data_IF_077315693914
#
_entry.id   IF_077315693914
#
_cell.length_a   1.000
_cell.length_b   1.000
_cell.length_c   1.000
_cell.angle_alpha   90.00
_cell.angle_beta   90.00
_cell.angle_gamma   90.00
#
_symmetry.space_group_name_H-M   'P 1'
#
loop_
_entity.id
_entity.type
_entity.pdbx_description
1 polymer ?
#
# COMPACT_ATOMS: atom_id res chain seq x y z
N UNK A 1 -9.21 7.96 -10.88
CA UNK A 1 -7.67 7.11 -11.80
C UNK A 1 -8.17 6.19 -12.65
N UNK A 2 -8.04 5.98 -13.74
CA UNK A 2 -8.28 5.16 -14.72
C UNK A 2 -9.53 4.29 -15.21
N UNK A 3 -10.63 4.90 -14.26
CA UNK A 3 -12.10 4.20 -14.71
C UNK A 3 -12.42 4.30 -16.46
N UNK A 4 -12.85 3.08 -16.72
CA UNK A 4 -12.83 2.82 -18.13
C UNK A 4 -12.24 2.97 -19.20
N UNK A 5 -10.36 2.70 -18.49
CA UNK A 5 -9.24 2.61 -19.56
C UNK A 5 -8.93 1.53 -20.05
N UNK A 6 -8.85 1.50 -20.73
CA UNK A 6 -7.82 -0.27 -21.56
C UNK A 6 -6.26 0.48 -21.99
N UNK A 7 -5.45 -0.15 -20.84
CA UNK A 7 -3.74 -0.06 -21.48
C UNK A 7 -3.47 -0.78 -22.65
N UNK A 8 -2.42 -0.67 -23.16
CA UNK A 8 -1.76 -1.82 -24.19
C UNK A 8 -0.72 -2.41 -23.02
N UNK A 9 -0.47 -3.59 -23.27
CA UNK A 9 0.09 -4.52 -22.99
C UNK A 9 1.51 -3.88 -22.24
N UNK A 10 2.12 -3.32 -23.55
CA UNK A 10 3.33 -3.04 -23.73
C UNK A 10 3.68 -1.67 -22.48
N UNK A 11 2.69 -1.18 -22.14
CA UNK A 11 2.81 -0.14 -21.20
C UNK A 11 2.75 -0.45 -19.68
N UNK A 12 2.67 -1.95 -19.16
CA UNK A 12 2.88 -2.37 -18.27
C UNK A 12 3.94 -2.87 -17.48
N UNK A 13 4.24 -3.08 -16.44
CA UNK A 13 3.32 -2.25 -15.52
C UNK A 13 3.41 -0.76 -15.10
N UNK A 14 2.48 -0.27 -14.86
CA UNK A 14 2.26 1.05 -14.61
C UNK A 14 2.42 1.74 -13.41
N UNK A 15 3.35 2.59 -12.76
CA UNK A 15 3.46 2.86 -11.32
C UNK A 15 3.08 4.27 -10.96
N UNK A 16 2.70 4.49 -9.77
CA UNK A 16 2.61 5.82 -9.41
C UNK A 16 3.30 6.16 -8.40
N UNK A 17 3.25 7.28 -7.54
CA UNK A 17 4.13 7.47 -6.47
C UNK A 17 3.18 8.74 -5.95
N UNK A 18 2.19 8.94 -5.08
CA UNK A 18 1.46 10.07 -4.54
C UNK A 18 1.81 10.58 -3.23
N UNK A 19 1.80 12.21 -3.11
CA UNK A 19 1.84 12.70 -2.10
C UNK A 19 0.99 13.50 -1.86
N UNK A 20 -0.02 13.16 -0.99
CA UNK A 20 -1.10 14.01 -0.09
C UNK A 20 -0.98 14.15 0.93
N UNK A 21 -1.74 15.15 1.97
CA UNK A 21 -2.19 15.47 3.18
C UNK A 21 -3.37 14.73 3.20
N UNK A 22 -3.29 14.18 4.19
CA UNK A 22 -4.44 13.28 5.01
C UNK A 22 -5.23 13.89 5.89
N UNK A 23 -6.78 13.61 5.94
CA UNK A 23 -7.12 13.95 7.10
C UNK A 23 -7.99 12.24 7.72
N UNK A 24 -7.89 12.98 9.04
CA UNK A 24 -8.88 11.91 9.94
C UNK A 24 -9.45 12.73 11.33
N UNK A 25 -10.70 12.60 11.39
CA UNK A 25 -12.02 12.96 12.48
C UNK A 25 -11.74 12.23 14.02
N UNK A 26 -10.84 11.12 13.78
CA UNK A 26 -10.59 10.70 14.75
C UNK A 26 -12.03 10.07 15.85
N UNK A 27 -13.20 10.32 15.91
CA UNK A 27 -14.13 9.81 16.04
C UNK A 27 -14.15 8.21 16.91
N UNK A 28 -14.27 8.50 18.38
CA UNK A 28 -14.49 7.09 18.68
C UNK A 28 -13.03 6.67 19.18
N UNK A 29 -11.86 6.77 18.99
CA UNK A 29 -10.53 6.82 19.44
C UNK A 29 -9.97 6.88 20.74
N UNK A 30 -10.75 7.80 21.77
CA UNK A 30 -10.41 8.18 22.68
C UNK A 30 -9.86 7.40 23.88
N UNK A 31 -8.46 8.27 24.17
CA UNK A 31 -7.20 6.75 24.93
C UNK A 31 -6.53 5.85 24.25
N UNK A 32 -6.69 6.01 23.02
CA UNK A 32 -5.81 4.98 22.19
C UNK A 32 -5.03 5.38 21.34
N UNK A 33 -3.46 5.75 21.40
CA UNK A 33 -2.99 5.84 20.26
C UNK A 33 -2.81 7.82 20.16
N UNK A 34 -3.47 8.69 21.09
CA UNK A 34 -3.76 9.85 20.88
C UNK A 34 -2.44 10.79 21.19
N UNK A 35 -1.37 10.00 21.85
CA UNK A 35 -0.28 10.77 22.57
C UNK A 35 0.75 10.68 21.85
N UNK A 36 1.27 11.35 21.40
CA UNK A 36 2.66 11.48 20.47
C UNK A 36 2.31 11.72 18.85
N UNK A 37 3.07 10.97 18.09
CA UNK A 37 3.21 11.01 16.60
C UNK A 37 2.27 10.58 15.64
N UNK A 38 1.72 9.23 16.77
CA UNK A 38 0.97 7.90 15.47
C UNK A 38 0.18 8.27 15.44
N UNK A 39 -1.05 8.82 15.76
CA UNK A 39 -2.25 9.31 15.40
C UNK A 39 -2.18 10.33 15.62
N UNK A 40 -3.20 11.00 14.32
CA UNK A 40 -2.93 12.72 14.40
C UNK A 40 -4.08 12.58 13.26
N UNK A 41 -4.48 14.05 13.10
CA UNK A 41 -5.99 14.21 12.93
C UNK A 41 -5.61 15.21 11.30
N UNK A 42 -4.26 14.90 10.85
CA UNK A 42 -3.63 15.57 9.49
C UNK A 42 -2.42 15.02 9.50
N UNK A 43 -2.15 14.31 8.50
CA UNK A 43 -0.73 13.57 8.22
C UNK A 43 -0.19 13.61 7.12
N UNK A 44 1.26 13.77 6.70
CA UNK A 44 1.41 13.86 5.28
C UNK A 44 1.80 12.24 5.01
N UNK A 45 1.27 11.58 3.63
CA UNK A 45 1.76 10.67 2.93
C UNK A 45 1.64 10.23 1.77
N UNK A 46 3.08 9.57 1.89
CA UNK A 46 3.51 9.21 0.26
C UNK A 46 2.83 7.48 -0.15
N UNK A 47 2.39 7.54 -1.38
CA UNK A 47 1.17 6.02 -1.51
C UNK A 47 2.03 5.70 -3.09
N UNK A 48 2.46 4.57 -3.14
CA UNK A 48 2.61 4.03 -4.51
C UNK A 48 1.34 2.93 -4.67
N UNK A 49 1.41 2.93 -5.84
CA UNK A 49 0.04 2.24 -6.79
C UNK A 49 1.04 1.54 -7.94
N UNK A 50 0.58 0.36 -8.10
CA UNK A 50 0.60 0.16 -9.38
C UNK A 50 -0.28 -0.76 -10.31
N UNK A 51 -0.25 -1.08 -11.36
CA UNK A 51 -1.56 -1.57 -12.46
C UNK A 51 -0.62 -2.44 -13.06
N UNK A 52 -1.25 -3.93 -13.12
CA UNK A 52 0.01 -4.26 -13.81
C UNK A 52 -0.69 -5.58 -14.20
N UNK A 53 -0.34 -6.84 -15.03
CA UNK A 53 -1.08 -7.77 -15.64
C UNK A 53 -1.06 -8.72 -14.78
N UNK A 54 -1.85 -9.93 -14.43
CA UNK A 54 -2.63 -10.90 -13.06
C UNK A 54 -0.87 -11.57 -13.23
N UNK A 55 -0.02 -11.88 -14.32
CA UNK A 55 1.09 -12.81 -14.22
C UNK A 55 2.41 -11.98 -13.00
N UNK A 56 2.50 -10.56 -13.05
CA UNK A 56 3.51 -9.75 -13.20
C UNK A 56 2.79 -9.31 -11.57
N UNK A 57 1.71 -9.06 -11.29
CA UNK A 57 1.29 -8.29 -9.91
C UNK A 57 1.57 -8.68 -8.84
N UNK A 58 2.12 -9.93 -8.22
CA UNK A 58 2.74 -10.14 -7.34
C UNK A 58 4.22 -10.05 -6.80
N UNK A 59 5.16 -10.09 -8.17
CA UNK A 59 5.94 -8.98 -8.28
C UNK A 59 6.15 -7.82 -8.15
N UNK A 60 5.35 -6.98 -8.51
CA UNK A 60 4.97 -5.95 -7.96
C UNK A 60 4.83 -5.72 -6.82
N UNK A 61 3.77 -6.29 -6.04
CA UNK A 61 3.41 -6.47 -4.62
C UNK A 61 4.76 -7.01 -3.73
N UNK A 62 5.69 -7.49 -4.06
CA UNK A 62 6.83 -8.04 -3.61
C UNK A 62 8.16 -6.87 -3.95
N UNK A 63 7.98 -5.94 -4.81
CA UNK A 63 9.01 -4.51 -5.47
C UNK A 63 8.27 -3.48 -3.84
N UNK A 64 7.20 -3.74 -3.91
CA UNK A 64 6.36 -2.31 -2.78
C UNK A 64 7.18 -2.70 -1.54
N UNK A 65 7.21 -3.91 -1.31
CA UNK A 65 6.93 -4.24 0.23
C UNK A 65 8.99 -4.44 0.23
N UNK A 66 9.60 -4.35 -0.98
CA UNK A 66 10.95 -4.30 -0.81
C UNK A 66 11.42 -3.28 -0.78
N UNK A 67 10.30 -2.14 -1.47
CA UNK A 67 10.66 -0.48 -1.07
C UNK A 67 11.08 0.00 -0.01
N UNK A 68 9.57 -0.80 0.57
CA UNK A 68 9.66 -0.35 2.44
C UNK A 68 10.60 -0.60 3.12
N UNK A 69 11.13 -2.07 2.70
CA UNK A 69 12.36 -2.29 3.50
C UNK A 69 13.66 -1.67 3.60
N UNK A 70 13.92 -1.15 2.09
CA UNK A 70 14.90 -0.75 2.01
C UNK A 70 14.55 1.02 2.77
N UNK A 71 13.72 1.88 2.55
CA UNK A 71 13.23 2.74 3.20
C UNK A 71 13.73 2.80 4.53
N UNK A 72 12.87 2.11 5.53
CA UNK A 72 13.51 1.41 6.43
C UNK A 72 14.93 1.26 7.09
N UNK A 73 15.76 0.46 6.63
CA UNK A 73 16.96 0.30 6.60
C UNK A 73 18.33 1.58 6.14
N UNK A 74 17.82 2.33 5.31
CA UNK A 74 18.05 3.64 5.02
C UNK A 74 17.98 4.43 6.53
N UNK A 75 16.86 4.48 6.88
CA UNK A 75 16.70 5.70 8.16
C UNK A 75 17.22 4.91 9.13
N UNK A 76 17.89 3.87 9.37
CA UNK A 76 18.25 2.90 10.29
C UNK A 76 16.89 2.60 11.79
N UNK A 77 15.82 2.69 11.22
CA UNK A 77 15.39 2.15 12.20
C UNK A 77 15.02 0.67 12.38
N UNK A 78 14.88 0.13 13.43
CA UNK A 78 14.73 -1.58 13.87
C UNK A 78 13.25 -1.78 13.46
N UNK A 79 12.74 -2.68 12.99
CA UNK A 79 11.44 -3.09 12.21
C UNK A 79 11.28 -4.55 12.41
N UNK A 80 10.10 -5.32 12.66
CA UNK A 80 9.98 -6.52 11.80
C UNK A 80 8.74 -6.35 10.46
N UNK A 81 8.40 -7.61 9.93
CA UNK A 81 7.98 -7.42 8.87
C UNK A 81 7.05 -8.83 9.07
N UNK A 82 5.51 -8.27 9.27
CA UNK A 82 4.44 -8.96 9.02
C UNK A 82 3.67 -9.55 8.24
N UNK A 83 3.59 -10.86 7.75
CA UNK A 83 2.24 -10.97 6.83
C UNK A 83 0.60 -11.07 7.67
N UNK A 84 0.07 -10.29 6.86
CA UNK A 84 -1.10 -10.47 8.03
C UNK A 84 -2.39 -11.47 7.73
N UNK A 85 -2.85 -11.78 8.56
CA UNK A 85 -3.95 -12.97 8.54
C UNK A 85 -4.90 -12.73 7.99
N UNK A 86 -5.69 -13.71 7.53
CA UNK A 86 -6.94 -13.51 7.03
C UNK A 86 -7.64 -12.92 7.30
N UNK A 87 -7.79 -12.54 8.83
CA UNK A 87 -9.00 -11.57 9.85
C UNK A 87 -8.99 -10.29 9.62
N UNK A 88 -7.52 -9.92 8.94
CA UNK A 88 -6.89 -8.72 9.32
C UNK A 88 -6.84 -7.93 7.73
N UNK A 89 -7.21 -8.69 7.00
CA UNK A 89 -7.20 -7.70 5.30
C UNK A 89 -8.68 -7.59 5.51
N UNK A 90 -8.69 -6.57 4.48
CA UNK A 90 -9.30 -5.43 4.22
C UNK A 90 -9.93 -6.81 2.83
N UNK A 91 -11.88 -6.01 2.88
CA UNK A 91 -12.31 -7.09 1.54
C UNK A 91 -11.59 -6.72 0.09
N UNK A 92 -10.68 -5.95 -0.27
CA UNK A 92 -10.26 -6.01 -1.43
C UNK A 92 -8.71 -6.86 -1.53
N UNK A 93 -8.38 -6.88 -0.60
CA UNK A 93 -6.98 -7.44 -0.50
C UNK A 93 -6.98 -9.22 -0.17
N UNK A 94 -6.34 -9.43 -1.72
CA UNK A 94 -6.01 -11.52 -1.36
C UNK A 94 -5.16 -11.35 -0.43
N UNK A 95 -3.71 -10.83 -0.41
CA UNK A 95 -2.83 -10.84 0.40
C UNK A 95 -2.31 -9.20 1.25
N UNK A 96 -1.90 -9.24 2.61
CA UNK A 96 -1.09 -8.02 2.82
C UNK A 96 0.05 -8.36 3.76
N UNK A 97 1.31 -7.24 3.49
CA UNK A 97 2.13 -7.42 4.53
C UNK A 97 2.09 -5.55 5.25
N UNK A 98 2.68 -6.07 6.29
CA UNK A 98 2.85 -5.11 6.96
C UNK A 98 4.13 -4.62 7.52
N UNK A 99 4.67 -3.64 7.77
CA UNK A 99 5.90 -2.94 8.80
C UNK A 99 5.66 -2.69 9.80
N UNK A 100 6.47 -2.78 10.79
CA UNK A 100 5.89 -2.32 12.25
C UNK A 100 7.47 -1.74 12.90
N UNK A 101 7.51 -0.88 12.70
CA UNK A 101 9.01 0.09 13.48
C UNK A 101 9.24 -0.27 14.76
N UNK A 102 10.08 -0.05 15.60
CA UNK A 102 10.50 -0.38 16.80
C UNK A 102 10.07 1.21 17.82
N UNK A 103 9.14 1.64 18.81
CA UNK A 103 8.78 2.80 19.08
C UNK A 103 9.56 2.48 20.22
N UNK A 104 11.03 3.18 21.02
CA UNK A 104 11.49 2.82 22.33
C UNK A 104 10.74 3.63 23.44
N UNK A 105 9.78 5.23 23.21
CA UNK A 105 8.74 5.56 23.70
C UNK A 105 7.85 4.79 24.76
N UNK A 106 7.44 3.81 23.82
CA UNK A 106 6.03 2.95 24.20
C UNK A 106 6.71 1.15 23.85
N UNK A 107 8.23 1.20 24.02
CA UNK A 107 8.36 -0.34 24.14
C UNK A 107 7.55 -1.30 23.47
N UNK A 108 7.78 -1.14 21.98
CA UNK A 108 6.85 -1.85 21.39
C UNK A 108 6.67 -1.34 19.54
N UNK A 109 6.38 -2.70 19.13
CA UNK A 109 6.47 -2.25 17.50
C UNK A 109 5.39 -1.81 17.13
N UNK A 110 5.45 -0.94 16.19
CA UNK A 110 3.99 -0.25 16.05
C UNK A 110 3.96 0.11 14.32
N UNK A 111 2.66 -0.47 13.76
CA UNK A 111 2.84 -0.28 12.38
C UNK A 111 3.10 0.90 11.69
N UNK A 112 4.16 0.71 10.74
CA UNK A 112 4.30 2.56 9.96
C UNK A 112 3.86 2.36 8.56
N UNK A 113 3.87 0.74 7.53
CA UNK A 113 4.06 0.50 6.59
C UNK A 113 2.41 -0.30 6.38
N UNK A 114 2.07 -0.39 5.01
CA UNK A 114 1.30 -1.33 4.69
C UNK A 114 1.39 -1.59 3.14
N UNK A 115 1.27 -2.90 2.77
CA UNK A 115 1.13 -3.29 1.23
C UNK A 115 0.36 -4.39 0.66
N UNK A 116 -0.47 -4.20 0.23
CA UNK A 116 -1.50 -4.70 -0.36
C UNK A 116 -1.85 -5.47 -1.81
N UNK A 117 -2.00 -6.60 -2.00
CA UNK A 117 -2.15 -7.50 -3.37
C UNK A 117 -3.18 -7.30 -3.45
N UNK A 118 -4.30 -6.73 -4.36
CA UNK A 118 -5.62 -7.00 -4.43
C UNK A 118 -6.42 -7.30 -5.73
N UNK A 119 -5.61 -8.11 -6.35
CA UNK A 119 -5.36 -8.54 -7.41
C UNK A 119 -6.47 -7.72 -8.73
N UNK A 120 -8.01 -8.42 -9.12
CA UNK A 120 -8.39 -7.47 -10.11
C UNK A 120 -9.91 -6.89 -9.12
N UNK A 121 -9.55 -6.72 -7.95
CA UNK A 121 -10.85 -6.47 -6.73
C UNK A 121 -11.07 -4.95 -7.55
N UNK A 122 -10.08 -4.42 -7.31
CA UNK A 122 -10.43 -2.62 -8.09
C UNK A 122 -11.11 -2.27 -9.26
N UNK A 123 -10.26 -2.73 -10.24
CA UNK A 123 -10.68 -2.93 -11.65
C UNK A 123 -11.70 -3.52 -12.19
N UNK A 124 -12.31 -4.61 -11.45
CA UNK A 124 -13.83 -5.12 -11.96
C UNK A 124 -14.63 -3.64 -11.43
N UNK A 125 -14.61 -2.80 -10.54
CA UNK A 125 -15.63 -1.52 -10.30
C UNK A 125 -15.19 -0.46 -11.36
N UNK A 126 -14.32 -0.11 -11.42
CA UNK A 126 -13.25 0.52 -12.40
C UNK A 126 -13.64 0.29 -14.05
N UNK A 127 -13.38 -0.62 -14.35
CA UNK A 127 -13.65 -1.40 -15.67
C UNK A 127 -12.24 -0.94 -15.99
N UNK A 128 -11.57 -0.84 -15.39
CA UNK A 128 -9.77 -0.90 -15.62
C UNK A 128 -9.09 -2.04 -16.44
N UNK A 129 -8.61 -1.80 -17.18
CA UNK A 129 -8.44 -3.42 -18.68
C UNK A 129 -7.06 -3.42 -19.14
N UNK A 130 -6.30 -4.53 -19.66
CA UNK A 130 -5.32 -4.48 -20.45
C UNK A 130 -5.32 -5.23 -21.62
N UNK A 131 -5.04 -4.56 -23.11
CA UNK A 131 -5.21 -5.24 -24.11
C UNK A 131 -3.75 -5.87 -24.39
N UNK A 132 -4.46 -7.52 -24.47
CA UNK A 132 -2.62 -7.98 -24.53
C UNK A 132 -2.27 -8.11 -26.28
N UNK A 133 -1.21 -8.19 -26.50
CA UNK A 133 -0.62 -8.59 -28.00
C UNK A 133 -1.44 -9.18 -28.30
N UNK A 134 -2.11 -10.39 -27.64
CA UNK A 134 -3.03 -11.07 -28.66
C UNK A 134 -4.21 -11.01 -29.16
N UNK A 135 -4.42 -9.53 -28.76
CA UNK A 135 -5.36 -8.58 -28.89
C UNK A 135 -6.95 -8.93 -28.10
N UNK A 136 -7.03 -9.97 -27.07
CA UNK A 136 -7.59 -10.08 -25.80
C UNK A 136 -7.83 -8.49 -25.19
N UNK A 137 -8.67 -8.51 -24.52
CA UNK A 137 -8.97 -7.88 -23.55
C UNK A 137 -9.09 -8.11 -22.06
N UNK A 138 -8.63 -7.67 -20.88
CA UNK A 138 -8.42 -8.66 -19.61
C UNK A 138 -8.62 -7.66 -18.61
N UNK A 139 -9.14 -8.42 -17.16
CA UNK A 139 -9.05 -6.95 -16.25
C UNK A 139 -7.53 -6.96 -15.83
N UNK A 140 -7.11 -5.37 -15.36
CA UNK A 140 -5.92 -5.57 -14.48
C UNK A 140 -6.02 -5.93 -13.47
N UNK A 141 -4.65 -6.51 -12.45
CA UNK A 141 -4.16 -6.29 -11.21
C UNK A 141 -3.76 -5.41 -10.40
N UNK A 142 -3.71 -4.81 -9.58
CA UNK A 142 -3.87 -3.60 -8.88
C UNK A 142 -3.12 -4.02 -7.27
N UNK A 143 -2.06 -3.29 -7.10
CA UNK A 143 -1.39 -3.16 -5.49
C UNK A 143 -0.82 -1.76 -5.16
N UNK A 144 -1.50 -1.07 -4.19
CA UNK A 144 -1.10 -0.81 -3.29
C UNK A 144 -0.26 -0.88 -1.81
N UNK A 145 0.74 1.21 -1.74
CA UNK A 145 1.85 0.20 -0.89
C UNK A 145 1.84 1.96 0.13
N UNK A 146 2.29 1.71 1.18
CA UNK A 146 2.63 3.33 1.93
C UNK A 146 4.04 2.98 1.86
N UNK A 147 4.70 3.91 1.01
CA UNK A 147 5.93 4.41 0.85
C UNK A 147 6.22 4.89 2.38
N UNK A 148 5.41 6.11 2.68
CA UNK A 148 6.14 6.83 3.59
C UNK A 148 4.65 7.41 4.58
N UNK A 149 4.60 6.86 5.55
CA UNK A 149 4.08 7.90 6.94
C UNK A 149 4.79 8.69 7.59
N UNK A 150 4.71 9.93 7.03
CA UNK A 150 5.71 10.94 6.98
C UNK A 150 5.98 11.53 8.78
N UNK A 151 5.34 11.37 9.75
CA UNK A 151 4.76 11.33 10.65
C UNK A 151 5.28 10.62 12.07
N UNK A 152 5.04 8.81 11.14
CA UNK A 152 5.47 7.85 12.14
C UNK A 152 7.11 6.98 11.71
N UNK A 153 7.59 8.56 10.54
CA UNK A 153 8.56 7.56 10.53
C UNK A 153 10.11 8.52 10.89
N UNK A 154 9.00 10.19 11.68
CA UNK A 154 10.24 10.98 12.87
C UNK A 154 10.56 10.16 13.40
#
# INVERSE_FOLDING_TARGET
MHANEIFDEKEMPVRYLGYATSFRGEAGTYGKDMEGIIRMHQFDKMEMESFSTAETSHDEHLLFSGVQEYLMQQLRIPYQKLQKCTFDIGKPNAKGSDIEAWLPGQNKYRETHTADYMTDYQSRRLQTRVRRTSGEVELIHTNDATAFACGRAM
#
